data_IF_006212638587
#
_entry.id   IF_006212638587
#
_cell.length_a   1.000
_cell.length_b   1.000
_cell.length_c   1.000
_cell.angle_alpha   90.00
_cell.angle_beta   90.00
_cell.angle_gamma   90.00
#
_symmetry.space_group_name_H-M   'P 1'
#
loop_
_entity.id
_entity.type
_entity.pdbx_description
1 polymer ?
#
# COMPACT_ATOMS: atom_id res chain seq x y z
N UNK A 1 -3.68 21.90 -19.40
CA UNK A 1 -4.47 21.18 -18.15
C UNK A 1 -4.37 21.85 -16.86
N UNK A 2 -5.32 22.32 -15.91
CA UNK A 2 -5.06 22.80 -14.16
C UNK A 2 -4.98 21.47 -13.59
N UNK A 3 -3.89 21.09 -13.07
CA UNK A 3 -3.84 19.74 -11.69
C UNK A 3 -3.95 20.67 -10.91
N UNK A 4 -3.79 21.87 -10.41
CA UNK A 4 -3.92 22.37 -9.31
C UNK A 4 -4.63 21.49 -7.71
N UNK A 5 -5.63 21.08 -8.34
CA UNK A 5 -6.74 19.82 -7.59
C UNK A 5 -5.42 18.76 -7.13
N UNK A 6 -4.96 18.13 -8.31
CA UNK A 6 -3.89 17.14 -7.78
C UNK A 6 -2.98 17.35 -7.20
N UNK A 7 -1.96 18.55 -7.58
CA UNK A 7 -1.18 18.99 -6.51
C UNK A 7 -1.47 19.58 -4.90
N UNK A 8 -2.96 19.90 -4.45
CA UNK A 8 -3.07 20.43 -3.79
C UNK A 8 -3.74 19.31 -2.68
N UNK A 9 -3.61 18.10 -3.53
CA UNK A 9 -4.41 17.03 -2.86
C UNK A 9 -2.83 16.15 -2.63
N UNK A 10 -2.16 15.96 -3.34
CA UNK A 10 -0.44 15.80 -3.18
C UNK A 10 -0.06 16.38 -1.85
N UNK A 11 -0.47 17.34 -1.61
CA UNK A 11 0.30 18.40 -1.11
C UNK A 11 0.00 18.21 0.51
N UNK A 12 -1.87 17.71 0.40
CA UNK A 12 -2.40 17.89 1.53
C UNK A 12 -2.51 16.11 2.27
N UNK A 13 -1.68 15.16 1.22
CA UNK A 13 -1.30 13.84 1.69
C UNK A 13 -2.64 12.89 1.98
N UNK A 14 -3.80 13.51 1.08
CA UNK A 14 -5.18 12.92 0.58
C UNK A 14 -5.46 12.01 -0.32
N UNK A 15 -4.39 11.43 -0.03
CA UNK A 15 -3.89 9.76 -1.82
C UNK A 15 -5.55 9.30 -1.88
N UNK A 16 -6.39 8.89 -0.75
CA UNK A 16 -7.94 8.73 -0.62
C UNK A 16 -8.50 8.99 -1.86
N UNK A 17 -8.69 10.62 -2.42
CA UNK A 17 -9.47 11.37 -3.01
C UNK A 17 -8.98 11.96 -4.39
N UNK A 18 -7.67 11.07 -4.68
CA UNK A 18 -7.19 11.41 -6.16
C UNK A 18 -7.57 10.72 -6.88
N UNK A 19 -8.32 9.26 -6.81
CA UNK A 19 -9.00 8.45 -8.09
C UNK A 19 -10.12 9.48 -8.69
N UNK A 20 -11.37 10.30 -7.40
CA UNK A 20 -12.13 10.40 -7.65
C UNK A 20 -11.94 11.61 -8.24
N UNK A 21 -10.59 12.64 -8.42
CA UNK A 21 -10.58 14.27 -8.76
C UNK A 21 -9.62 13.47 -10.12
N UNK A 22 -9.32 12.70 -10.41
CA UNK A 22 -8.33 12.27 -11.56
C UNK A 22 -9.67 11.84 -12.55
N UNK A 23 -10.72 11.17 -12.23
CA UNK A 23 -12.01 10.40 -12.79
C UNK A 23 -12.43 12.25 -13.24
N UNK A 24 -12.69 12.58 -12.12
CA UNK A 24 -13.60 14.04 -12.41
C UNK A 24 -12.86 14.80 -13.32
N UNK A 25 -11.65 15.33 -13.26
CA UNK A 25 -10.92 15.68 -14.22
C UNK A 25 -10.88 15.32 -15.71
N UNK A 26 -11.06 14.24 -15.70
CA UNK A 26 -10.80 13.04 -17.44
C UNK A 26 -12.22 13.32 -17.37
N UNK A 27 -13.08 13.50 -17.00
CA UNK A 27 -14.53 13.66 -17.61
C UNK A 27 -14.98 14.62 -18.16
N UNK A 28 -14.74 15.95 -17.54
CA UNK A 28 -14.38 17.63 -17.74
C UNK A 28 -13.77 17.66 -19.16
N UNK A 29 -12.47 16.89 -19.19
CA UNK A 29 -11.64 16.63 -20.33
C UNK A 29 -12.49 16.30 -21.73
N UNK A 30 -12.87 15.68 -21.27
CA UNK A 30 -13.20 14.58 -22.22
C UNK A 30 -14.79 15.23 -22.95
N UNK A 31 -15.57 15.87 -22.11
CA UNK A 31 -16.11 16.76 -22.13
C UNK A 31 -16.16 18.06 -22.70
N UNK A 32 -14.82 18.88 -22.93
CA UNK A 32 -14.03 19.57 -23.86
C UNK A 32 -13.55 19.40 -25.15
N UNK A 33 -13.44 17.92 -25.50
CA UNK A 33 -13.10 17.25 -26.33
C UNK A 33 -11.54 18.00 -26.89
N UNK A 34 -10.88 17.78 -26.01
CA UNK A 34 -9.65 17.78 -25.93
C UNK A 34 -8.82 16.43 -26.03
N UNK A 35 -7.82 16.27 -27.00
CA UNK A 35 -6.57 15.63 -26.55
C UNK A 35 -5.95 15.24 -25.67
N UNK A 36 -6.45 14.81 -24.63
CA UNK A 36 -5.42 14.60 -23.31
C UNK A 36 -4.72 13.15 -23.28
N UNK A 37 -4.88 12.72 -24.18
CA UNK A 37 -4.01 11.04 -23.82
C UNK A 37 -2.69 11.06 -23.97
N UNK A 38 -1.59 12.12 -24.39
CA UNK A 38 -0.19 11.84 -24.31
C UNK A 38 0.33 12.71 -22.87
N UNK A 39 -0.46 13.98 -22.44
CA UNK A 39 0.14 14.66 -21.24
C UNK A 39 -0.50 14.48 -20.09
N UNK A 40 -1.57 12.94 -19.77
CA UNK A 40 -1.95 12.67 -18.45
C UNK A 40 -1.39 12.02 -17.19
N UNK A 41 -0.75 12.52 -16.80
CA UNK A 41 -0.18 11.70 -15.43
C UNK A 41 -0.34 10.19 -15.01
N UNK A 42 -1.04 9.63 -15.74
CA UNK A 42 -1.41 7.92 -15.74
C UNK A 42 -0.63 7.43 -14.34
N UNK A 43 0.87 7.90 -14.30
CA UNK A 43 0.90 6.55 -13.27
C UNK A 43 0.33 7.54 -11.51
N UNK A 44 0.35 8.89 -11.50
CA UNK A 44 -0.41 9.19 -10.34
C UNK A 44 -1.72 8.58 -10.63
N UNK A 45 -3.16 8.74 -11.82
CA UNK A 45 -3.83 7.89 -11.30
C UNK A 45 -4.02 6.29 -10.88
N UNK A 46 -3.07 5.97 -11.68
CA UNK A 46 -3.15 4.09 -11.35
C UNK A 46 -2.50 4.50 -9.80
N UNK A 47 -1.93 4.87 -9.85
CA UNK A 47 -0.94 4.38 -7.69
C UNK A 47 -2.16 4.94 -6.87
N UNK A 48 -3.19 6.00 -8.00
CA UNK A 48 -4.27 6.27 -6.83
C UNK A 48 -5.10 5.64 -6.45
N UNK A 49 -5.68 4.68 -7.70
CA UNK A 49 -6.56 3.44 -7.60
C UNK A 49 -6.11 2.32 -6.53
N UNK A 50 -4.63 1.84 -6.56
CA UNK A 50 -4.10 1.14 -6.44
C UNK A 50 -3.98 1.44 -4.35
N UNK A 51 -4.07 2.73 -4.29
CA UNK A 51 -4.05 3.36 -3.01
C UNK A 51 -5.67 2.53 -2.09
N UNK A 52 -6.10 3.12 -3.03
CA UNK A 52 -8.06 3.21 -2.56
C UNK A 52 -8.38 0.92 -2.62
N UNK A 53 -6.86 0.53 -3.23
CA UNK A 53 -7.36 -0.86 -3.14
C UNK A 53 -9.00 -1.33 -4.39
N UNK A 54 -8.45 -0.39 -4.96
CA UNK A 54 -9.81 -0.57 -6.69
C UNK A 54 -8.76 -1.22 -7.71
N UNK A 55 -8.34 -2.49 -7.50
CA UNK A 55 -7.48 -2.68 -8.34
C UNK A 55 -8.25 -3.38 -9.89
N UNK A 56 -9.50 -3.20 -9.95
CA UNK A 56 -10.42 -3.16 -11.39
C UNK A 56 -10.61 -2.02 -11.98
N UNK A 57 -10.86 -0.96 -11.33
CA UNK A 57 -11.04 0.34 -12.13
C UNK A 57 -9.36 0.36 -12.37
N UNK A 58 -8.12 0.36 -11.62
CA UNK A 58 -6.76 0.50 -12.36
C UNK A 58 -6.51 -0.49 -13.78
N UNK A 59 -7.18 -1.35 -13.15
CA UNK A 59 -7.34 -2.88 -14.83
C UNK A 59 -7.65 -2.49 -16.01
N UNK A 60 -9.19 -1.26 -15.95
CA UNK A 60 -9.65 -0.54 -16.98
C UNK A 60 -9.09 0.64 -17.43
N UNK A 61 -8.20 1.10 -16.32
CA UNK A 61 -7.11 2.36 -16.65
C UNK A 61 -6.37 1.56 -17.72
N UNK A 62 -5.80 0.85 -17.19
CA UNK A 62 -4.36 -0.39 -18.22
C UNK A 62 -5.05 -0.22 -19.46
N UNK A 63 -6.46 -0.70 -19.54
CA UNK A 63 -6.48 -1.14 -21.21
C UNK A 63 -6.94 -0.30 -21.76
N UNK A 64 -7.17 0.78 -21.43
CA UNK A 64 -7.69 2.56 -22.53
C UNK A 64 -6.41 3.09 -22.12
N UNK A 65 -5.01 2.70 -21.58
CA UNK A 65 -3.99 3.87 -22.12
C UNK A 65 -2.99 3.14 -23.30
N UNK A 66 -3.08 3.74 -24.48
CA UNK A 66 -2.07 3.76 -25.70
C UNK A 66 -1.01 2.95 -25.57
N UNK A 67 -0.70 2.04 -26.77
CA UNK A 67 0.78 1.23 -25.62
C UNK A 67 1.82 2.04 -26.53
N UNK A 68 1.75 3.17 -26.85
CA UNK A 68 3.46 4.01 -27.14
C UNK A 68 3.01 4.93 -25.59
N UNK A 69 2.22 4.92 -24.97
CA UNK A 69 2.16 5.96 -23.74
C UNK A 69 3.00 4.44 -22.84
N UNK A 70 2.93 3.18 -22.64
CA UNK A 70 3.38 2.18 -22.09
C UNK A 70 4.56 2.15 -22.62
N UNK A 71 5.57 2.36 -23.93
CA UNK A 71 6.67 2.21 -23.78
C UNK A 71 7.40 2.96 -23.66
N UNK A 72 6.65 4.29 -23.38
CA UNK A 72 7.37 5.58 -23.35
C UNK A 72 7.56 5.69 -21.74
N UNK A 73 6.67 5.68 -20.97
CA UNK A 73 7.11 5.88 -19.74
C UNK A 73 6.95 4.71 -18.78
N UNK A 74 7.95 4.18 -18.43
CA UNK A 74 8.35 3.18 -17.42
C UNK A 74 7.50 3.12 -15.94
N UNK A 75 7.42 4.26 -15.65
CA UNK A 75 6.79 4.67 -14.68
C UNK A 75 4.94 3.58 -14.47
N UNK A 76 4.48 4.05 -15.49
CA UNK A 76 3.39 3.46 -15.76
C UNK A 76 3.31 1.66 -15.84
N UNK A 77 4.03 1.19 -16.00
CA UNK A 77 4.48 -0.14 -16.32
C UNK A 77 5.07 -0.25 -15.16
N UNK A 78 5.72 -0.27 -14.05
CA UNK A 78 6.31 -0.21 -12.80
C UNK A 78 4.68 -0.45 -11.74
N UNK A 79 3.83 0.96 -12.20
CA UNK A 79 2.68 0.84 -11.29
C UNK A 79 2.01 0.05 -11.38
N UNK A 80 1.61 -0.28 -12.71
CA UNK A 80 0.94 -1.49 -12.94
C UNK A 80 1.51 -3.08 -12.93
N UNK A 81 2.86 -3.36 -12.52
CA UNK A 81 3.49 -4.42 -11.63
C UNK A 81 3.25 -4.62 -9.98
N UNK A 82 3.23 -3.46 -9.49
CA UNK A 82 2.44 -3.11 -8.13
C UNK A 82 0.95 -3.62 -8.30
N UNK A 83 0.04 -3.52 -9.01
CA UNK A 83 -1.04 -3.55 -9.46
C UNK A 83 -1.48 -5.32 -9.69
N UNK A 84 -0.51 -6.19 -10.41
CA UNK A 84 -0.36 -7.34 -10.95
C UNK A 84 0.13 -7.85 -9.16
N UNK A 85 1.18 -7.77 -8.72
CA UNK A 85 1.58 -8.13 -7.83
C UNK A 85 0.04 -8.21 -6.47
N UNK A 86 -0.91 -6.90 -6.59
CA UNK A 86 -1.91 -7.33 -5.24
C UNK A 86 -2.94 -7.81 -6.24
N UNK A 87 -3.19 -8.13 -7.63
CA UNK A 87 -4.20 -9.17 -8.31
C UNK A 87 -3.52 -11.11 -7.70
N UNK A 88 -2.56 -11.10 -7.86
CA UNK A 88 -1.78 -12.10 -7.93
C UNK A 88 -1.59 -12.76 -5.82
N UNK A 89 -2.13 -12.03 -5.35
CA UNK A 89 -2.12 -12.09 -4.00
C UNK A 89 -0.42 -12.11 -3.37
N UNK A 90 0.69 -11.54 -4.20
CA UNK A 90 1.51 -11.75 -3.89
C UNK A 90 2.09 -10.66 -3.09
N UNK A 91 2.29 -11.05 -2.15
CA UNK A 91 3.07 -10.33 -0.87
C UNK A 91 4.52 -9.45 -0.69
N UNK A 92 5.46 -10.23 -1.46
CA UNK A 92 6.47 -9.88 -1.33
C UNK A 92 7.00 -9.62 -2.73
N UNK A 93 6.49 -9.94 -3.33
CA UNK A 93 6.59 -9.39 -5.25
C UNK A 93 6.14 -8.07 -4.69
N UNK A 94 4.91 -7.67 -4.19
CA UNK A 94 4.37 -6.15 -3.85
C UNK A 94 5.56 -5.32 -3.21
N UNK A 95 5.88 -5.61 -2.09
CA UNK A 95 7.32 -4.99 -1.98
C UNK A 95 8.63 -4.73 -2.62
N UNK A 96 8.73 -6.15 -3.12
CA UNK A 96 9.58 -6.13 -4.13
C UNK A 96 9.70 -4.74 -5.47
N UNK A 97 8.26 -4.92 -6.33
CA UNK A 97 8.02 -4.18 -7.14
C UNK A 97 7.93 -2.64 -6.67
N UNK A 98 7.93 -2.00 -5.65
CA UNK A 98 8.19 -1.01 -4.75
C UNK A 98 9.29 -0.42 -4.69
N UNK A 99 10.35 -1.25 -4.45
CA UNK A 99 11.82 -1.12 -3.99
C UNK A 99 12.91 -1.28 -5.62
N UNK A 100 11.91 -1.88 -6.74
CA UNK A 100 12.74 -2.03 -7.52
C UNK A 100 12.65 -0.96 -8.51
N UNK A 101 11.62 -0.11 -8.50
CA UNK A 101 11.58 1.00 -9.85
C UNK A 101 11.66 2.78 -8.77
N UNK A 102 12.70 3.56 -9.49
CA UNK A 102 13.29 4.94 -8.68
C UNK A 102 11.68 5.53 -9.31
N UNK A 103 10.84 5.66 -8.63
CA UNK A 103 9.93 6.65 -8.75
C UNK A 103 10.02 8.28 -8.70
N UNK A 104 9.55 8.99 -9.65
CA UNK A 104 9.38 9.83 -9.56
C UNK A 104 8.68 10.72 -7.86
N UNK A 105 9.39 12.03 -7.38
CA UNK A 105 9.13 12.59 -6.11
C UNK A 105 7.79 12.28 -5.82
N UNK A 106 6.99 12.73 -6.45
CA UNK A 106 5.04 13.13 -6.17
C UNK A 106 4.57 11.49 -6.11
N UNK A 107 5.40 10.77 -7.17
CA UNK A 107 4.49 9.21 -7.10
C UNK A 107 5.16 8.76 -6.25
N UNK A 108 6.47 8.74 -5.43
CA UNK A 108 7.21 8.23 -4.31
C UNK A 108 6.50 8.68 -3.09
N UNK A 109 5.94 9.71 -3.07
CA UNK A 109 4.72 9.89 -1.52
C UNK A 109 3.85 9.15 -1.76
N UNK A 110 3.41 8.82 -2.84
CA UNK A 110 2.04 7.86 -2.53
C UNK A 110 2.06 6.44 -2.60
N UNK A 111 3.70 6.00 -3.10
CA UNK A 111 4.40 4.70 -2.89
C UNK A 111 4.43 4.42 -1.52
N UNK A 112 4.62 5.57 -0.80
CA UNK A 112 5.48 5.15 0.39
C UNK A 112 4.16 5.19 1.47
N UNK A 113 3.23 6.10 1.33
CA UNK A 113 2.23 5.79 2.12
C UNK A 113 1.16 4.61 2.18
N UNK A 114 1.29 4.18 0.53
CA UNK A 114 0.47 2.62 0.01
C UNK A 114 1.04 1.60 1.07
N UNK A 115 2.93 1.57 0.94
CA UNK A 115 3.65 0.69 1.72
C UNK A 115 3.06 0.82 3.41
N UNK A 116 2.59 1.46 3.69
CA UNK A 116 2.60 1.94 5.04
C UNK A 116 1.38 1.26 5.50
N UNK A 117 0.24 1.62 4.29
CA UNK A 117 -1.33 1.29 4.66
C UNK A 117 -1.11 -0.35 4.11
N UNK A 118 -0.61 -0.69 3.50
CA UNK A 118 -0.22 -2.16 2.92
C UNK A 118 0.30 -3.12 4.19
N UNK A 119 1.10 -2.67 4.80
CA UNK A 119 1.81 -3.47 5.51
C UNK A 119 0.69 -3.33 6.99
N UNK A 120 0.27 -2.41 6.90
CA UNK A 120 -0.71 -2.55 8.34
C UNK A 120 -2.04 -3.02 7.62
N UNK A 121 -2.48 -3.32 7.06
CA UNK A 121 -3.67 -3.97 6.23
C UNK A 121 -3.35 -5.32 6.32
N UNK A 122 -2.22 -5.83 6.02
CA UNK A 122 -1.56 -7.17 6.38
C UNK A 122 -1.77 -7.26 7.73
N UNK A 123 -0.84 -6.95 8.55
CA UNK A 123 -0.47 -6.75 9.97
C UNK A 123 -2.50 -7.09 10.50
N UNK A 124 -3.44 -6.27 10.09
CA UNK A 124 -4.83 -6.92 11.04
C UNK A 124 -5.19 -7.89 10.28
N UNK A 125 -4.93 -8.48 9.19
CA UNK A 125 -5.13 -10.01 8.71
C UNK A 125 -4.25 -10.87 9.31
N UNK A 126 -3.49 -10.57 9.31
CA UNK A 126 -2.17 -11.29 10.20
C UNK A 126 -3.21 -11.99 11.77
N UNK A 127 -3.15 -10.80 12.53
CA UNK A 127 -3.31 -10.77 14.12
C UNK A 127 -5.14 -11.43 14.07
N UNK A 128 -6.21 -10.98 13.26
CA UNK A 128 -7.00 -11.63 12.70
C UNK A 128 -7.44 -13.71 12.64
N UNK A 129 -6.80 -13.79 11.48
CA UNK A 129 -6.38 -15.27 10.77
C UNK A 129 -5.40 -15.93 11.81
N UNK A 130 -4.30 -15.43 12.72
CA UNK A 130 -3.74 -16.60 12.84
C UNK A 130 -3.61 -15.95 15.01
N UNK A 131 -4.09 -17.10 15.45
CA UNK A 131 -3.22 -17.26 16.97
C UNK A 131 -2.18 -16.72 17.43
N UNK A 132 -1.29 -17.68 16.43
CA UNK A 132 0.20 -17.57 16.37
C UNK A 132 1.09 -18.10 15.62
N UNK A 133 2.02 -17.10 15.19
CA UNK A 133 2.58 -16.87 13.75
C UNK A 133 4.18 -16.97 13.60
N UNK A 134 4.88 -17.61 12.99
CA UNK A 134 6.31 -17.50 13.33
C UNK A 134 7.12 -16.16 12.44
N UNK A 135 7.99 -15.60 13.38
CA UNK A 135 8.57 -14.44 12.99
C UNK A 135 9.22 -14.35 11.59
N UNK A 136 9.38 -15.42 11.25
CA UNK A 136 9.82 -15.67 9.72
C UNK A 136 8.55 -15.19 8.90
N UNK A 137 7.95 -15.92 8.99
CA UNK A 137 6.30 -16.08 8.14
C UNK A 137 5.75 -14.59 8.59
N UNK A 138 5.81 -13.78 9.11
CA UNK A 138 5.52 -12.38 9.34
C UNK A 138 6.37 -11.42 8.87
N UNK A 139 7.81 -11.75 8.77
CA UNK A 139 8.66 -11.18 8.37
C UNK A 139 8.27 -11.27 6.49
N UNK A 140 8.06 -12.29 6.06
CA UNK A 140 7.97 -12.40 4.23
C UNK A 140 6.43 -11.66 4.13
N UNK A 141 5.41 -11.71 5.12
CA UNK A 141 4.42 -11.13 4.74
C UNK A 141 4.39 -9.66 4.83
N UNK A 142 4.97 -9.12 6.00
CA UNK A 142 5.36 -7.09 5.80
C UNK A 142 6.82 -7.19 5.01
N UNK A 143 7.02 -7.74 4.03
CA UNK A 143 8.14 -7.92 3.03
C UNK A 143 9.30 -7.09 3.77
N UNK A 144 9.69 -7.48 5.17
CA UNK A 144 10.75 -6.51 5.95
C UNK A 144 11.57 -7.41 6.78
N UNK A 145 12.46 -7.43 7.36
CA UNK A 145 13.53 -8.36 8.11
C UNK A 145 12.67 -9.05 9.37
N UNK A 146 13.47 -9.89 10.22
CA UNK A 146 12.94 -10.30 11.11
C UNK A 146 12.68 -9.23 12.37
N UNK A 147 14.05 -8.97 12.61
CA UNK A 147 14.15 -8.26 13.69
C UNK A 147 13.32 -6.57 13.62
N UNK A 148 12.81 -5.99 11.97
CA UNK A 148 11.62 -5.31 11.69
C UNK A 148 10.64 -5.37 11.79
N UNK A 149 10.37 -6.53 11.90
CA UNK A 149 8.97 -7.07 11.53
C UNK A 149 8.44 -7.65 13.46
N UNK A 150 9.77 -7.95 14.28
CA UNK A 150 9.49 -8.04 15.61
C UNK A 150 9.38 -6.76 16.22
N UNK A 151 9.96 -5.48 15.75
CA UNK A 151 9.51 -4.32 15.88
C UNK A 151 8.28 -3.54 15.82
N UNK A 152 8.22 -3.82 14.36
CA UNK A 152 6.79 -3.24 14.18
C UNK A 152 5.68 -4.24 14.81
N UNK A 153 5.67 -5.74 15.07
CA UNK A 153 4.45 -6.41 16.12
C UNK A 153 4.84 -5.73 17.53
N UNK A 154 6.15 -5.32 18.01
CA UNK A 154 5.72 -4.73 19.34
C UNK A 154 5.38 -3.43 19.52
N UNK A 155 5.80 -2.82 18.26
CA UNK A 155 5.17 -1.13 18.54
C UNK A 155 3.47 -0.72 18.18
N UNK A 156 2.79 -1.78 17.11
CA UNK A 156 1.60 -1.70 16.67
C UNK A 156 0.72 -2.47 18.11
N UNK A 157 0.84 -3.56 18.88
CA UNK A 157 0.64 -4.35 20.12
C UNK A 157 0.26 -2.94 21.08
N UNK A 158 2.05 -2.10 21.26
CA UNK A 158 1.63 -1.06 22.21
C UNK A 158 0.82 0.38 21.76
N UNK A 159 0.73 0.04 20.56
CA UNK A 159 -0.43 0.84 20.20
C UNK A 159 -1.64 0.54 20.32
N UNK A 160 -1.88 -0.60 20.34
CA UNK A 160 -3.64 -1.56 20.87
C UNK A 160 -3.71 -1.36 22.03
N UNK A 161 -2.65 -1.80 22.95
CA UNK A 161 -2.51 -1.72 24.54
C UNK A 161 -3.50 -0.07 24.71
N UNK A 162 -2.74 0.91 24.18
CA UNK A 162 -2.91 2.15 24.60
C UNK A 162 -4.64 3.05 23.89
N UNK A 163 -5.09 1.85 22.93
CA UNK A 163 -6.31 2.63 22.01
C UNK A 163 -7.36 0.98 23.45
N UNK A 164 -6.80 0.02 24.31
CA UNK A 164 -7.19 -0.70 24.99
C UNK A 164 -7.82 -0.36 26.25
N UNK A 165 -7.85 0.96 26.17
CA UNK A 165 -8.74 1.58 27.82
C UNK A 165 -9.77 1.56 27.50
N UNK A 166 -10.53 0.85 26.48
CA UNK A 166 -11.72 0.59 26.77
C UNK A 166 -12.41 -1.32 25.95
N UNK A 167 -12.15 -1.89 27.25
CA UNK A 167 -12.53 -3.24 27.83
C UNK A 167 -12.72 -4.17 26.62
N UNK A 168 -12.78 -5.04 25.54
CA UNK A 168 -12.70 -6.34 25.07
C UNK A 168 -11.99 -6.83 24.63
N UNK A 169 -10.42 -6.47 24.81
CA UNK A 169 -9.58 -7.47 23.91
C UNK A 169 -7.93 -8.30 24.61
N UNK A 170 -8.99 -8.13 25.81
CA UNK A 170 -8.14 -8.81 27.27
C UNK A 170 -7.36 -10.31 26.54
N UNK A 171 -8.04 -10.92 25.38
CA UNK A 171 -7.76 -11.85 25.22
C UNK A 171 -6.04 -11.78 24.14
N UNK A 172 -5.73 -11.05 23.68
CA UNK A 172 -4.71 -10.65 22.69
C UNK A 172 -3.19 -10.63 23.39
N UNK A 173 -3.54 -9.20 24.42
CA UNK A 173 -2.41 -9.63 25.70
C UNK A 173 -2.10 -11.03 26.18
N UNK A 174 -2.84 -11.55 26.80
CA UNK A 174 -3.03 -12.93 26.67
C UNK A 174 -1.66 -14.13 25.72
N UNK A 175 -2.08 -13.99 24.68
CA UNK A 175 -1.85 -14.75 23.93
C UNK A 175 -0.08 -14.32 23.54
N UNK A 176 -0.05 -13.02 23.78
CA UNK A 176 1.32 -12.34 23.43
C UNK A 176 2.57 -12.83 24.56
N UNK A 177 2.04 -12.58 25.99
CA UNK A 177 2.89 -12.52 26.76
C UNK A 177 3.28 -13.80 27.44
N UNK A 178 2.20 -14.69 26.32
CA UNK A 178 2.99 -16.21 26.77
C UNK A 178 3.67 -16.80 25.40
N UNK A 179 3.83 -15.67 24.32
CA UNK A 179 4.65 -16.13 23.43
C UNK A 179 6.61 -15.47 23.80
N UNK A 180 6.33 -14.13 24.35
CA UNK A 180 7.33 -13.60 25.05
C UNK A 180 8.29 -14.54 25.96
N UNK A 181 7.50 -14.96 27.44
CA UNK A 181 7.86 -15.73 28.03
C UNK A 181 8.47 -17.34 27.79
N UNK A 182 8.34 -17.80 26.29
CA UNK A 182 9.08 -19.06 26.05
C UNK A 182 10.14 -18.82 25.57
N UNK A 183 10.65 -17.42 24.85
CA UNK A 183 11.62 -16.98 24.54
C UNK A 183 12.60 -17.13 25.88
N UNK A 184 12.38 -16.53 26.99
CA UNK A 184 13.57 -16.65 28.32
C UNK A 184 13.52 -17.64 28.88
N UNK A 185 13.29 -18.88 28.41
CA UNK A 185 13.27 -20.33 28.85
C UNK A 185 14.15 -20.91 27.85
N UNK A 186 14.31 -20.66 26.61
CA UNK A 186 15.21 -20.99 25.72
C UNK A 186 16.75 -20.99 25.94
N UNK A 187 17.13 -19.74 26.22
CA UNK A 187 18.16 -18.90 26.31
C UNK A 187 19.02 -19.04 27.79
N UNK A 188 18.36 -19.91 28.48
CA UNK A 188 19.31 -20.76 30.02
C UNK A 188 18.98 -21.98 30.29
N UNK A 189 19.73 -22.61 29.60
CA UNK A 189 19.76 -24.43 29.40
C UNK A 189 21.30 -24.26 29.10
#
# INVERSE_FOLDING_TARGET
MDFSSLTDALSSQNYAKIPDICETLMLQVAAQGIAFQDDWPYAIHLLGHIYVNDINSARFLWKTIPVAIKESRPEVTAAWKIGQNLWTRDYAGVHDAIHEFNWSPEAHCIVAAFSELYTKRMFDLLVSAYSTISIQDAALFLGMNEDDATNYGAFEMTSLIFMCQNDESLKYLAAWYRISTKKKRSTFS
#
